data_IF_741833390466
#
_entry.id   IF_741833390466
#
_cell.length_a   1.000
_cell.length_b   1.000
_cell.length_c   1.000
_cell.angle_alpha   90.00
_cell.angle_beta   90.00
_cell.angle_gamma   90.00
#
_symmetry.space_group_name_H-M   'P 1'
#
loop_
_entity.id
_entity.type
_entity.pdbx_description
1 polymer ?
#
# COMPACT_ATOMS: atom_id res chain seq x y z
N UNK A 1 -29.80 11.55 11.66
CA UNK A 1 -28.00 11.53 11.48
C UNK A 1 -27.84 12.16 10.28
N UNK A 2 -27.30 13.28 10.83
CA UNK A 2 -26.76 14.25 10.24
C UNK A 2 -25.37 13.93 9.80
N UNK A 3 -25.69 13.73 8.13
CA UNK A 3 -24.53 13.49 7.09
C UNK A 3 -23.63 14.91 6.93
N UNK A 4 -23.04 15.32 7.23
CA UNK A 4 -21.76 16.18 6.69
C UNK A 4 -20.92 16.93 7.40
N UNK A 5 -20.17 16.83 7.53
CA UNK A 5 -18.60 17.44 6.58
C UNK A 5 -17.33 16.44 6.05
N UNK A 6 -17.39 15.76 5.39
CA UNK A 6 -16.33 15.22 4.70
C UNK A 6 -15.54 15.84 4.18
N UNK A 7 -14.12 16.79 4.99
CA UNK A 7 -13.60 17.56 3.98
C UNK A 7 -12.53 16.36 3.58
N UNK A 8 -12.64 16.20 2.07
CA UNK A 8 -11.96 15.19 1.30
C UNK A 8 -10.85 16.39 0.95
N UNK A 9 -9.70 16.12 1.36
CA UNK A 9 -8.19 16.77 1.29
C UNK A 9 -7.59 15.34 -0.11
N UNK A 10 -7.76 16.04 -1.13
CA UNK A 10 -7.67 14.90 -2.51
C UNK A 10 -6.53 15.35 -3.59
N UNK A 11 -5.55 14.96 -3.50
CA UNK A 11 -4.62 14.88 -5.12
C UNK A 11 -4.91 14.00 -6.06
N UNK A 12 -5.04 15.06 -7.29
CA UNK A 12 -4.99 14.09 -8.44
C UNK A 12 -3.50 14.02 -9.41
N UNK A 13 -3.04 12.83 -9.55
CA UNK A 13 -1.75 12.94 -10.51
C UNK A 13 -2.18 11.96 -12.01
N UNK A 14 -1.62 13.04 -13.35
CA UNK A 14 -2.05 11.91 -14.13
C UNK A 14 -0.70 11.26 -14.37
N UNK A 15 -1.00 9.92 -14.37
CA UNK A 15 -0.25 8.90 -14.80
C UNK A 15 0.06 8.96 -16.33
N UNK A 16 -0.31 9.46 -16.78
CA UNK A 16 -0.06 9.79 -19.05
C UNK A 16 -0.16 10.68 -19.53
N UNK A 17 0.62 11.09 -20.20
CA UNK A 17 0.91 12.76 -20.56
C UNK A 17 -0.81 13.27 -21.28
N UNK A 18 -1.57 12.26 -21.62
CA UNK A 18 -3.11 12.18 -21.91
C UNK A 18 -3.92 12.32 -20.57
N UNK A 19 -3.61 12.62 -19.66
CA UNK A 19 -4.27 12.22 -18.40
C UNK A 19 -5.14 11.31 -18.31
N UNK A 20 -5.20 10.09 -19.33
CA UNK A 20 -6.28 8.98 -19.45
C UNK A 20 -6.50 8.41 -18.15
N UNK A 21 -5.59 7.57 -17.79
CA UNK A 21 -5.09 7.10 -16.38
C UNK A 21 -4.50 8.34 -15.34
N UNK A 22 -5.19 7.73 -14.54
CA UNK A 22 -4.71 9.00 -12.98
C UNK A 22 -4.42 7.60 -11.74
N UNK A 23 -3.81 8.47 -10.60
CA UNK A 23 -3.46 8.50 -9.60
C UNK A 23 -4.29 9.36 -8.52
N UNK A 24 -5.48 9.28 -7.50
CA UNK A 24 -5.45 9.78 -6.81
C UNK A 24 -5.60 9.76 -5.04
N UNK A 25 -5.19 10.50 -4.59
CA UNK A 25 -4.65 10.38 -3.31
C UNK A 25 -5.50 11.29 -2.50
N UNK A 26 -6.39 10.66 -1.46
CA UNK A 26 -7.61 11.29 -0.80
C UNK A 26 -7.20 11.00 1.03
N UNK A 27 -7.62 12.13 1.52
CA UNK A 27 -7.45 12.06 2.73
C UNK A 27 -8.95 12.09 3.45
N UNK A 28 -9.20 11.62 3.88
CA UNK A 28 -10.72 11.31 4.84
C UNK A 28 -10.34 11.72 6.14
N UNK A 29 -10.64 13.40 6.49
CA UNK A 29 -10.81 13.85 8.04
C UNK A 29 -11.82 13.39 9.05
N UNK A 30 -12.83 12.43 8.42
CA UNK A 30 -13.38 11.58 9.50
C UNK A 30 -12.82 10.86 10.56
N UNK A 31 -12.97 11.27 12.18
CA UNK A 31 -11.79 10.61 12.99
C UNK A 31 -12.65 9.15 12.70
N UNK A 32 -11.89 8.04 12.83
CA UNK A 32 -10.15 8.28 12.92
C UNK A 32 -9.79 8.67 11.14
N UNK A 33 -8.80 9.57 11.31
CA UNK A 33 -8.94 10.04 9.68
C UNK A 33 -8.47 8.82 8.91
N UNK A 34 -8.31 8.88 7.30
CA UNK A 34 -7.45 7.69 6.79
C UNK A 34 -7.21 8.24 5.70
N UNK A 35 -6.18 7.38 4.62
CA UNK A 35 -5.56 8.07 3.26
C UNK A 35 -6.54 6.87 2.49
N UNK A 36 -6.90 7.38 1.58
CA UNK A 36 -7.48 6.42 0.21
C UNK A 36 -6.65 6.44 -0.62
N UNK A 37 -6.72 5.49 -1.72
CA UNK A 37 -5.32 5.58 -2.73
C UNK A 37 -6.09 4.85 -4.08
N UNK A 38 -6.68 5.70 -5.07
CA UNK A 38 -7.34 5.03 -6.32
C UNK A 38 -6.75 5.52 -7.28
N UNK A 39 -6.77 4.57 -8.34
CA UNK A 39 -6.37 3.84 -9.91
C UNK A 39 -7.52 4.75 -10.58
N UNK A 40 -7.80 5.56 -11.39
CA UNK A 40 -8.79 6.37 -12.43
C UNK A 40 -8.64 6.41 -13.59
N UNK A 41 -9.41 5.98 -14.70
CA UNK A 41 -9.61 6.33 -15.85
C UNK A 41 -10.80 7.37 -16.24
N UNK A 42 -10.55 7.98 -17.07
CA UNK A 42 -11.68 9.26 -17.57
C UNK A 42 -12.73 9.01 -18.03
N UNK A 43 -12.94 7.10 -18.21
CA UNK A 43 -14.40 7.16 -18.42
C UNK A 43 -14.95 6.38 -17.33
N UNK A 44 -14.80 7.13 -15.48
CA UNK A 44 -14.61 7.18 -14.41
C UNK A 44 -15.08 5.50 -13.63
N UNK A 45 -14.21 4.93 -14.08
CA UNK A 45 -13.35 3.98 -13.55
C UNK A 45 -12.31 4.20 -12.54
N UNK A 46 -12.50 3.87 -11.07
CA UNK A 46 -11.80 3.48 -10.27
C UNK A 46 -11.55 2.61 -9.57
N UNK A 47 -10.81 1.96 -9.43
CA UNK A 47 -10.09 0.91 -8.38
C UNK A 47 -9.48 1.79 -7.10
N UNK A 48 -10.02 1.45 -5.95
CA UNK A 48 -9.55 1.83 -4.89
C UNK A 48 -8.53 0.89 -4.41
N UNK A 49 -7.21 1.16 -4.04
CA UNK A 49 -6.26 0.17 -3.30
C UNK A 49 -6.65 0.11 -2.00
N UNK A 50 -7.02 -0.83 -1.31
CA UNK A 50 -6.91 -1.43 -0.11
C UNK A 50 -6.12 -1.37 0.67
N UNK A 51 -5.84 -1.44 2.53
CA UNK A 51 -4.61 -1.37 2.79
C UNK A 51 -4.02 -3.31 2.81
N UNK A 52 -4.64 -3.86 2.51
CA UNK A 52 -4.23 -5.42 2.19
C UNK A 52 -3.84 -5.18 0.96
N UNK A 53 -3.89 -4.86 0.16
CA UNK A 53 -2.82 -4.49 -1.32
C UNK A 53 -1.29 -4.30 -0.76
N UNK A 54 -1.12 -3.14 0.11
CA UNK A 54 0.18 -2.99 0.71
C UNK A 54 0.09 -3.43 1.27
N UNK A 55 -0.29 -4.23 2.44
CA UNK A 55 0.55 -5.38 3.31
C UNK A 55 0.87 -6.37 2.79
N UNK A 56 0.03 -6.91 1.63
CA UNK A 56 1.19 -8.29 1.28
C UNK A 56 2.68 -8.25 0.70
N UNK A 57 3.43 -6.71 1.16
CA UNK A 57 4.69 -6.62 0.80
C UNK A 57 5.53 -6.58 1.43
N UNK A 58 4.98 -5.89 2.78
CA UNK A 58 5.60 -6.09 4.13
C UNK A 58 5.33 -7.56 5.07
N UNK A 59 4.54 -9.09 4.65
CA UNK A 59 4.38 -9.79 5.01
C UNK A 59 5.59 -10.17 4.41
N UNK A 60 6.16 -10.64 2.51
CA UNK A 60 6.66 -11.09 2.01
C UNK A 60 8.40 -10.96 2.49
N UNK A 61 8.30 -9.30 3.02
CA UNK A 61 9.29 -9.38 3.18
C UNK A 61 10.04 -9.71 4.77
N UNK A 62 8.95 -9.79 5.63
CA UNK A 62 9.40 -10.25 7.04
C UNK A 62 9.48 -11.71 6.82
N UNK A 63 8.80 -12.35 5.92
CA UNK A 63 9.06 -14.11 5.51
C UNK A 63 10.20 -14.16 4.96
N UNK A 64 10.56 -13.64 3.77
CA UNK A 64 11.93 -13.68 3.33
C UNK A 64 13.28 -13.11 4.42
N UNK A 65 13.09 -12.20 5.22
CA UNK A 65 14.49 -11.68 6.03
C UNK A 65 14.42 -12.95 7.25
N UNK A 66 13.27 -13.62 7.78
CA UNK A 66 13.39 -14.80 8.70
C UNK A 66 13.73 -15.96 8.05
N UNK A 67 13.38 -16.62 6.96
CA UNK A 67 14.33 -17.15 5.46
C UNK A 67 15.55 -17.19 5.70
N UNK A 68 16.37 -15.82 5.58
CA UNK A 68 17.37 -15.89 5.26
C UNK A 68 18.45 -15.59 6.86
N UNK A 69 17.77 -15.55 8.12
CA UNK A 69 18.01 -15.54 9.73
C UNK A 69 18.73 -16.79 9.91
N UNK A 70 17.34 -17.54 9.35
CA UNK A 70 17.30 -19.53 9.96
C UNK A 70 18.30 -20.03 8.87
N UNK A 71 18.50 -19.89 7.31
CA UNK A 71 19.73 -20.40 7.20
C UNK A 71 21.48 -20.31 7.25
N UNK A 72 21.06 -18.68 7.67
CA UNK A 72 23.13 -18.41 7.99
C UNK A 72 22.97 -18.61 9.54
N UNK A 73 21.66 -19.19 10.27
CA UNK A 73 22.19 -20.25 11.65
C UNK A 73 22.37 -21.50 11.51
N UNK A 74 21.98 -21.52 10.53
CA UNK A 74 22.24 -23.19 10.20
C UNK A 74 23.84 -23.34 9.50
N UNK A 75 24.74 -22.48 8.74
CA UNK A 75 25.87 -22.71 8.19
C UNK A 75 26.75 -22.24 9.56
N UNK A 76 25.76 -21.52 10.20
CA UNK A 76 27.43 -21.19 11.32
C UNK A 76 27.15 -22.44 12.47
N UNK A 77 26.06 -23.15 12.73
CA UNK A 77 26.12 -24.28 13.45
C UNK A 77 26.82 -25.45 12.88
N UNK A 78 26.87 -25.48 11.14
CA UNK A 78 27.60 -26.49 10.46
C UNK A 78 29.08 -26.52 10.47
N UNK A 79 29.47 -24.76 10.67
CA UNK A 79 31.04 -24.06 10.63
C UNK A 79 31.55 -24.36 12.39
N UNK A 80 30.97 -25.14 12.67
CA UNK A 80 31.25 -24.76 14.32
C UNK A 80 31.47 -26.21 15.01
N UNK A 81 31.06 -27.56 14.49
CA UNK A 81 31.35 -28.74 14.46
C UNK A 81 32.28 -29.38 13.73
N UNK A 82 33.11 -28.88 12.71
CA UNK A 82 34.73 -28.90 12.35
C UNK A 82 35.80 -29.03 12.57
#
# INVERSE_FOLDING_TARGET
MEHHKMRLLGRHYDLTSTGYKFLEIRINVDPPSYVEIALGDHRGHELLLSLETWKAKDEEEEEEEEEEEEEEAVEEEEEEED
#
